data_IF_006277649830
#
_entry.id   IF_006277649830
#
_cell.length_a   1.000
_cell.length_b   1.000
_cell.length_c   1.000
_cell.angle_alpha   90.00
_cell.angle_beta   90.00
_cell.angle_gamma   90.00
#
_symmetry.space_group_name_H-M   'P 1'
#
loop_
_entity.id
_entity.type
_entity.pdbx_description
1 polymer ?
#
# COMPACT_ATOMS: atom_id res chain seq x y z
N UNK A 1 14.66 23.79 -4.76
CA UNK A 1 14.66 22.40 -4.27
C UNK A 1 14.18 22.42 -2.90
N UNK A 2 14.95 23.18 -1.47
CA UNK A 2 14.27 23.24 -0.63
C UNK A 2 12.75 23.67 -0.14
N UNK A 3 12.95 24.44 -0.90
CA UNK A 3 11.44 25.11 -0.65
C UNK A 3 10.32 24.18 -0.89
N UNK A 4 10.27 23.24 -2.02
CA UNK A 4 9.39 22.09 -1.97
C UNK A 4 9.10 21.08 -1.51
N UNK A 5 10.43 20.51 -0.50
CA UNK A 5 10.18 19.98 0.43
C UNK A 5 9.97 19.93 2.01
N UNK A 6 10.11 21.74 1.88
CA UNK A 6 8.71 22.56 3.27
C UNK A 6 7.80 22.16 2.62
N UNK A 7 7.52 22.40 1.69
CA UNK A 7 5.59 22.83 0.89
C UNK A 7 5.39 21.38 1.73
N UNK A 8 6.00 20.13 0.92
CA UNK A 8 5.57 18.44 0.85
C UNK A 8 5.29 18.01 2.19
N UNK A 9 6.66 19.03 3.47
CA UNK A 9 6.56 18.40 5.03
C UNK A 9 5.65 18.95 5.22
N UNK A 10 5.18 20.07 5.23
CA UNK A 10 3.88 20.95 5.98
C UNK A 10 2.61 20.24 4.99
N UNK A 11 2.42 19.73 4.28
CA UNK A 11 1.05 19.69 3.71
C UNK A 11 0.90 18.14 4.32
N UNK A 12 2.14 17.39 4.13
CA UNK A 12 1.70 15.66 5.03
C UNK A 12 1.71 15.91 6.68
N UNK A 13 2.22 17.22 7.47
CA UNK A 13 2.01 17.83 8.48
C UNK A 13 0.47 17.66 9.25
N UNK A 14 0.03 18.64 8.33
CA UNK A 14 -1.39 18.91 8.17
C UNK A 14 -2.38 18.11 7.78
N UNK A 15 -1.95 16.97 6.68
CA UNK A 15 -3.11 15.99 6.85
C UNK A 15 -3.17 14.87 7.65
N UNK A 16 -2.10 14.52 8.14
CA UNK A 16 -1.63 13.23 9.36
C UNK A 16 -2.19 13.90 10.10
N UNK A 17 -2.22 14.99 10.66
CA UNK A 17 -2.35 15.75 12.17
C UNK A 17 -4.22 15.44 11.86
N UNK A 18 -4.74 16.54 10.48
CA UNK A 18 -6.26 16.30 10.58
C UNK A 18 -6.67 15.07 10.91
N UNK A 19 -6.28 13.95 9.91
CA UNK A 19 -6.64 12.77 10.01
C UNK A 19 -6.83 12.03 11.57
N UNK A 20 -5.43 11.93 12.79
CA UNK A 20 -5.42 11.97 13.32
C UNK A 20 -6.65 12.17 14.04
N UNK A 21 -6.91 13.72 14.48
CA UNK A 21 -8.03 14.71 15.17
C UNK A 21 -9.52 13.97 14.84
N UNK A 22 -9.34 14.00 13.44
CA UNK A 22 -10.17 13.08 13.08
C UNK A 22 -10.92 11.60 13.48
N UNK A 23 -9.93 11.01 13.96
CA UNK A 23 -9.76 10.03 13.93
C UNK A 23 -10.02 9.64 15.97
N UNK A 24 -9.47 10.63 16.45
CA UNK A 24 -9.29 10.67 17.92
C UNK A 24 -11.04 11.31 17.94
N UNK A 25 -11.83 12.35 17.89
CA UNK A 25 -12.14 12.73 17.95
C UNK A 25 -12.58 13.06 19.47
N UNK A 26 -13.52 13.01 20.22
CA UNK A 26 -13.73 13.13 21.79
C UNK A 26 -13.24 12.50 22.79
N UNK A 27 -12.58 11.42 22.07
CA UNK A 27 -12.19 10.00 22.84
C UNK A 27 -11.03 10.19 23.20
N UNK A 28 -10.35 8.98 24.23
CA UNK A 28 -9.07 8.88 24.72
C UNK A 28 -8.27 8.27 24.25
N UNK A 29 -8.65 7.82 22.62
CA UNK A 29 -7.41 7.35 21.74
C UNK A 29 -6.01 7.82 21.53
N UNK A 30 -5.40 7.01 21.23
CA UNK A 30 -3.69 7.69 21.36
C UNK A 30 -3.13 7.47 19.89
N UNK A 31 -2.11 8.25 19.82
CA UNK A 31 -1.04 7.93 18.53
C UNK A 31 -0.35 6.29 18.27
N UNK A 32 -0.62 5.96 19.20
CA UNK A 32 -0.92 4.05 19.58
C UNK A 32 -1.61 3.61 18.87
N UNK A 33 -2.85 3.82 19.21
CA UNK A 33 -3.92 2.94 18.77
C UNK A 33 -3.89 3.64 17.22
N UNK A 34 -4.01 4.83 16.76
CA UNK A 34 -3.81 5.58 15.66
C UNK A 34 -2.78 4.70 13.87
N UNK A 35 -1.30 4.41 15.06
CA UNK A 35 -0.46 3.90 14.45
C UNK A 35 -0.79 2.44 13.90
N UNK A 36 -1.42 1.70 14.93
CA UNK A 36 -2.33 0.59 14.85
C UNK A 36 -2.58 0.21 13.12
N UNK A 37 -3.82 1.02 13.05
CA UNK A 37 -4.16 0.91 11.84
C UNK A 37 -3.77 1.05 10.86
N UNK A 38 -2.10 1.53 10.73
CA UNK A 38 -1.36 1.44 9.52
C UNK A 38 -0.53 0.81 9.53
N UNK A 39 -0.78 -0.55 10.42
CA UNK A 39 0.39 -1.66 11.00
C UNK A 39 1.86 -0.58 10.95
N UNK A 40 1.88 0.23 11.54
CA UNK A 40 3.05 1.16 12.07
C UNK A 40 3.55 0.73 13.68
N UNK A 41 5.26 0.95 13.84
CA UNK A 41 5.14 1.41 15.13
C UNK A 41 5.11 2.45 15.58
N UNK A 42 4.48 2.94 17.04
CA UNK A 42 3.97 4.22 17.42
C UNK A 42 5.70 5.32 17.48
N UNK A 43 6.33 4.94 17.48
CA UNK A 43 7.43 6.06 17.28
C UNK A 43 7.46 6.32 15.74
N UNK A 44 7.78 5.10 15.02
CA UNK A 44 7.23 6.21 13.54
C UNK A 44 6.62 6.91 13.42
N UNK A 45 4.89 6.49 13.55
CA UNK A 45 3.82 7.07 13.35
C UNK A 45 4.25 9.06 13.92
N UNK A 46 4.76 9.00 15.23
CA UNK A 46 5.44 9.96 15.88
C UNK A 46 6.19 11.08 15.03
N UNK A 47 6.78 10.35 14.40
CA UNK A 47 7.93 10.43 13.53
C UNK A 47 7.69 11.88 12.24
N UNK A 48 6.40 11.17 11.63
CA UNK A 48 5.47 11.50 10.43
C UNK A 48 4.58 12.30 10.75
N UNK A 49 4.09 12.55 12.20
CA UNK A 49 3.20 13.43 13.08
C UNK A 49 3.72 14.63 13.41
N UNK A 50 5.35 14.79 13.28
CA UNK A 50 6.03 15.61 13.84
C UNK A 50 6.21 17.22 12.73
N UNK A 51 6.39 18.54 13.34
CA UNK A 51 6.30 19.26 12.32
C UNK A 51 7.86 19.03 11.67
N UNK A 52 7.97 19.27 10.69
CA UNK A 52 9.17 19.39 10.03
C UNK A 52 9.93 17.71 10.15
N UNK A 53 9.11 17.10 10.38
CA UNK A 53 9.06 15.45 10.75
C UNK A 53 10.01 14.78 9.28
N UNK A 54 9.83 13.83 9.90
CA UNK A 54 9.41 12.70 8.09
C UNK A 54 8.60 12.62 7.90
N UNK A 55 9.25 12.56 6.34
CA UNK A 55 7.96 12.52 5.01
C UNK A 55 7.94 10.88 4.50
N UNK A 56 6.66 10.17 3.86
CA UNK A 56 6.84 9.03 3.72
C UNK A 56 7.29 9.20 2.03
N UNK A 57 8.69 8.29 2.27
CA UNK A 57 9.04 8.23 0.63
C UNK A 57 9.55 7.05 -0.03
N UNK A 58 8.91 5.90 0.81
CA UNK A 58 8.74 4.81 0.60
C UNK A 58 8.03 4.27 0.08
N UNK A 59 7.42 3.19 -1.02
CA UNK A 59 6.27 2.59 -1.64
C UNK A 59 5.81 1.94 -0.77
N UNK A 60 5.93 1.28 -0.02
CA UNK A 60 5.36 0.24 1.26
C UNK A 60 4.96 1.27 2.64
N UNK A 61 5.33 2.48 2.70
CA UNK A 61 5.17 2.75 3.84
C UNK A 61 3.75 3.81 3.19
N UNK A 62 4.08 4.06 1.62
CA UNK A 62 3.02 5.01 1.04
C UNK A 62 1.42 4.35 1.05
N UNK A 63 1.68 3.32 0.34
CA UNK A 63 0.61 2.37 0.05
C UNK A 63 0.27 2.14 1.80
N UNK A 64 0.92 1.91 2.95
CA UNK A 64 -0.14 1.94 4.03
C UNK A 64 -0.84 2.79 4.03
N UNK A 65 -0.29 4.08 4.04
CA UNK A 65 -0.93 5.14 4.33
C UNK A 65 -2.88 5.46 2.95
N UNK A 66 -2.12 4.90 1.81
CA UNK A 66 -3.20 5.06 0.87
C UNK A 66 -4.33 3.93 1.03
N UNK A 67 -4.09 3.01 1.43
CA UNK A 67 -4.75 1.86 1.95
C UNK A 67 -5.78 2.43 2.99
N UNK A 68 -5.38 3.45 3.83
CA UNK A 68 -6.47 4.03 5.11
C UNK A 68 -7.00 4.94 4.73
N UNK A 69 -6.34 6.12 4.20
CA UNK A 69 -6.43 7.45 3.89
C UNK A 69 -7.21 7.43 2.25
N UNK A 70 -7.11 6.65 1.67
CA UNK A 70 -7.08 7.01 -0.21
C UNK A 70 -6.33 7.30 -0.98
N UNK A 71 -5.84 6.90 -2.15
CA UNK A 71 -4.84 7.18 -2.65
C UNK A 71 -5.00 9.04 -2.71
N UNK A 72 -5.91 9.85 -3.32
CA UNK A 72 -6.20 11.14 -3.98
C UNK A 72 -5.40 11.79 -2.73
N UNK A 73 -5.92 11.57 -1.60
CA UNK A 73 -5.51 12.65 -0.41
C UNK A 73 -3.86 12.57 -0.10
N UNK A 74 -2.93 11.05 -0.34
CA UNK A 74 -1.76 11.32 0.17
C UNK A 74 -1.10 11.33 -1.12
N UNK A 75 -0.89 10.80 -2.16
CA UNK A 75 -0.10 11.22 -3.56
C UNK A 75 -0.40 12.95 -3.50
N UNK A 76 -1.61 13.54 -3.28
CA UNK A 76 -1.95 15.11 -3.44
C UNK A 76 -0.89 15.62 -1.99
N UNK A 77 -1.12 15.14 -0.70
CA UNK A 77 0.17 15.70 -0.05
C UNK A 77 1.33 15.64 0.26
N UNK A 78 1.70 14.64 -0.88
CA UNK A 78 3.10 14.27 -0.99
C UNK A 78 3.78 14.65 -2.38
N UNK A 79 2.56 16.02 -2.74
CA UNK A 79 3.05 16.49 -4.50
C UNK A 79 3.64 14.90 -5.56
N UNK A 80 2.49 13.95 -4.96
CA UNK A 80 3.10 12.64 -6.63
C UNK A 80 1.96 12.78 -7.52
N UNK A 81 1.94 11.92 -8.16
CA UNK A 81 0.95 11.79 -9.10
C UNK A 81 0.47 10.41 -9.10
N UNK A 82 -1.09 11.23 -8.47
CA UNK A 82 -2.55 9.68 -8.53
C UNK A 82 -2.06 8.88 -9.82
N UNK A 83 -1.35 7.70 -9.34
CA UNK A 83 -1.59 6.47 -10.31
C UNK A 83 -2.89 6.01 -10.92
N UNK A 84 -2.95 6.08 -12.23
CA UNK A 84 -4.20 5.92 -12.83
C UNK A 84 -4.88 4.54 -12.86
N UNK A 85 -4.31 3.61 -12.43
CA UNK A 85 -3.82 2.56 -12.19
C UNK A 85 -3.51 1.84 -11.29
N UNK A 86 -4.09 1.22 -9.94
CA UNK A 86 -3.64 0.72 -8.45
C UNK A 86 -2.34 -0.21 -9.11
N UNK A 87 -2.08 -0.77 -10.20
CA UNK A 87 -1.00 -1.73 -10.99
C UNK A 87 -0.09 -1.19 -10.89
N UNK A 88 -0.18 0.63 -11.38
CA UNK A 88 1.01 1.23 -11.46
C UNK A 88 1.51 1.88 -10.20
N UNK A 89 1.23 1.79 -9.38
CA UNK A 89 1.75 1.87 -7.82
C UNK A 89 2.70 1.13 -7.15
N UNK A 90 2.62 -0.41 -8.15
CA UNK A 90 3.27 -1.20 -7.56
C UNK A 90 4.76 -1.14 -7.82
N UNK A 91 5.32 -1.39 -6.96
CA UNK A 91 7.00 -1.62 -7.20
C UNK A 91 8.09 -2.90 -8.57
N UNK A 92 8.74 -2.74 -9.00
CA UNK A 92 9.50 -4.30 -9.87
C UNK A 92 9.53 -5.00 -8.81
N UNK A 93 9.75 -6.40 -8.93
CA UNK A 93 8.70 -7.15 -10.30
C UNK A 93 7.42 -7.13 -9.82
N UNK A 94 6.90 -6.57 -8.90
CA UNK A 94 5.72 -7.48 -8.69
C UNK A 94 4.80 -5.96 -9.82
N UNK A 95 4.85 -5.33 -10.06
CA UNK A 95 4.04 -4.16 -10.77
C UNK A 95 4.09 -5.23 -12.46
N UNK A 96 5.15 -5.55 -13.36
CA UNK A 96 4.99 -6.54 -14.12
C UNK A 96 4.30 -7.78 -14.18
N UNK A 97 4.22 -8.48 -13.11
CA UNK A 97 3.53 -10.00 -12.20
C UNK A 97 2.11 -9.49 -12.45
N UNK A 98 1.73 -8.52 -11.90
CA UNK A 98 0.94 -7.91 -11.80
C UNK A 98 0.08 -7.96 -13.14
N UNK A 99 0.55 -6.58 -13.62
CA UNK A 99 0.20 -6.81 -15.12
C UNK A 99 0.01 -8.18 -16.33
N UNK A 100 0.88 -8.77 -16.46
CA UNK A 100 0.78 -9.87 -17.01
C UNK A 100 -0.51 -10.72 -16.37
N UNK A 101 -0.39 -11.00 -15.06
CA UNK A 101 -1.79 -11.77 -14.40
C UNK A 101 -3.02 -11.17 -15.03
N UNK A 102 -3.47 -9.93 -15.10
CA UNK A 102 -4.56 -8.86 -15.44
C UNK A 102 -4.66 -9.42 -17.21
N UNK A 103 -3.31 -8.96 -17.74
CA UNK A 103 -3.48 -9.41 -19.25
C UNK A 103 -4.20 -10.95 -19.79
N UNK A 104 -3.41 -11.77 -18.93
CA UNK A 104 -3.75 -13.01 -19.19
C UNK A 104 -5.21 -13.60 -18.71
N UNK A 105 -5.29 -13.02 -17.87
CA UNK A 105 -6.84 -13.15 -17.51
C UNK A 105 -7.74 -12.51 -18.38
N UNK A 106 -7.30 -11.49 -18.40
CA UNK A 106 -8.62 -11.21 -19.35
C UNK A 106 -8.73 -11.63 -21.22
N UNK A 107 -7.13 -12.05 -21.39
CA UNK A 107 -7.10 -12.53 -23.10
C UNK A 107 -8.02 -14.19 -22.62
N UNK A 108 -8.05 -14.95 -21.69
CA UNK A 108 -8.57 -16.17 -21.46
C UNK A 108 -10.08 -15.92 -21.02
N UNK A 109 -10.69 -14.12 -20.63
CA UNK A 109 -11.86 -14.31 -20.39
C UNK A 109 -12.50 -15.35 -19.42
N UNK A 110 -11.88 -15.70 -18.33
CA UNK A 110 -11.82 -16.05 -17.15
C UNK A 110 -12.39 -15.52 -16.08
N UNK A 111 -13.41 -16.20 -15.25
CA UNK A 111 -13.41 -15.07 -13.96
C UNK A 111 -12.45 -15.25 -13.05
N UNK A 112 -12.03 -13.76 -12.29
CA UNK A 112 -10.81 -13.73 -11.90
C UNK A 112 -10.73 -14.76 -10.59
N UNK A 113 -11.84 -15.15 -9.97
CA UNK A 113 -12.15 -16.34 -8.95
C UNK A 113 -12.27 -17.64 -9.30
N UNK A 114 -12.04 -17.67 -10.64
CA UNK A 114 -12.49 -19.29 -10.90
C UNK A 114 -10.43 -20.11 -10.55
N UNK A 115 -11.35 -21.32 -10.37
CA UNK A 115 -9.80 -22.12 -10.54
C UNK A 115 -8.77 -22.12 -11.80
N UNK A 116 -9.27 -21.77 -13.05
CA UNK A 116 -8.35 -21.56 -14.00
C UNK A 116 -7.57 -20.38 -14.11
N UNK A 117 -8.09 -18.92 -13.40
CA UNK A 117 -7.41 -17.94 -13.50
C UNK A 117 -6.61 -18.14 -11.91
N UNK A 118 -6.37 -19.10 -10.82
CA UNK A 118 -5.86 -19.46 -10.20
C UNK A 118 -4.41 -20.27 -10.97
N UNK A 119 -4.70 -21.37 -11.86
CA UNK A 119 -3.61 -21.85 -12.48
C UNK A 119 -3.23 -20.96 -13.43
N UNK A 120 -3.67 -20.15 -13.92
CA UNK A 120 -2.66 -19.26 -14.79
C UNK A 120 -1.88 -17.90 -13.81
N UNK A 121 -2.61 -17.69 -12.73
CA UNK A 121 -1.66 -16.70 -11.69
C UNK A 121 -0.59 -17.33 -11.40
N UNK A 122 -0.87 -18.84 -10.87
CA UNK A 122 0.38 -19.72 -10.85
C UNK A 122 1.75 -19.82 -11.83
N UNK A 123 1.46 -20.29 -12.63
CA UNK A 123 2.26 -20.25 -13.92
C UNK A 123 3.07 -18.61 -14.16
N UNK A 124 2.12 -17.98 -14.07
CA UNK A 124 2.66 -16.72 -14.58
C UNK A 124 3.75 -16.34 -13.50
N UNK A 125 3.59 -16.23 -11.95
CA UNK A 125 4.32 -16.83 -10.67
C UNK A 125 5.65 -17.43 -11.13
N UNK A 126 5.11 -18.60 -11.65
CA UNK A 126 6.44 -19.73 -11.83
C UNK A 126 6.90 -18.96 -12.83
N UNK A 127 6.79 -18.52 -13.92
CA UNK A 127 7.99 -17.68 -14.91
C UNK A 127 8.66 -16.62 -14.14
N UNK A 128 8.34 -15.93 -13.48
CA UNK A 128 8.94 -15.16 -12.45
C UNK A 128 10.02 -15.74 -11.42
N UNK A 129 9.97 -16.81 -11.42
CA UNK A 129 10.52 -17.72 -10.45
C UNK A 129 10.26 -17.86 -8.85
N UNK A 130 9.00 -17.67 -8.51
CA UNK A 130 8.62 -17.49 -7.44
C UNK A 130 8.12 -19.20 -7.30
N UNK A 131 8.41 -19.79 -6.30
CA UNK A 131 8.08 -21.24 -5.59
C UNK A 131 6.14 -20.47 -4.67
N UNK A 132 5.49 -22.07 -5.31
CA UNK A 132 3.94 -21.51 -5.03
C UNK A 132 4.00 -22.83 -3.69
N UNK A 133 3.82 -22.33 -2.96
CA UNK A 133 3.50 -23.40 -1.63
C UNK A 133 1.73 -23.78 -1.55
N UNK A 134 1.52 -24.26 -2.10
CA UNK A 134 -0.04 -24.87 -1.97
C UNK A 134 -0.30 -25.48 -0.41
N UNK A 135 -1.33 -24.60 0.52
CA UNK A 135 -1.44 -25.40 1.58
C UNK A 135 -2.32 -26.75 1.17
N UNK A 136 -2.82 -27.50 0.17
CA UNK A 136 -2.99 -28.58 0.23
C UNK A 136 -2.17 -29.75 0.06
N UNK A 137 -1.06 -29.30 0.18
CA UNK A 137 -0.13 -31.08 0.26
C UNK A 137 0.66 -30.80 1.79
N UNK A 138 -0.16 -30.50 2.71
CA UNK A 138 0.24 -30.31 4.35
C UNK A 138 -1.03 -31.40 4.86
N UNK A 139 -1.93 -31.83 4.78
CA UNK A 139 -2.55 -32.79 5.09
C UNK A 139 -2.64 -33.81 4.86
N UNK A 140 -1.63 -34.57 4.10
CA UNK A 140 -1.65 -36.26 3.41
C UNK A 140 -0.39 -37.11 4.81
N UNK A 141 -0.13 -36.79 5.98
CA UNK A 141 0.40 -37.53 6.84
C UNK A 141 -0.21 -37.14 8.27
N UNK A 142 -1.11 -38.14 8.59
CA UNK A 142 -1.60 -38.18 9.92
C UNK A 142 -2.54 -39.37 9.82
#
# INVERSE_FOLDING_TARGET
>A
MEDQLESIADDWYELINQEFYQFRGNTRKTISDFAAIFGLPQGQMSQYMKKGGKIPRNQTIISKFVNVLGSEKVYRALHLPVPSDPIDSLPEPTRSIAREIRETVAEYNVPFDSPKALELQEEILKKYGFEIISKESSNSEQ
#
